data_IF_367617228047
#
_entry.id   IF_367617228047
#
_cell.length_a   1.000
_cell.length_b   1.000
_cell.length_c   1.000
_cell.angle_alpha   90.00
_cell.angle_beta   90.00
_cell.angle_gamma   90.00
#
_symmetry.space_group_name_H-M   'P 1'
#
loop_
_entity.id
_entity.type
_entity.pdbx_description
1 polymer ?
#
# COMPACT_ATOMS: atom_id res chain seq x y z
N UNK A 1 -22.19 17.97 4.92
CA UNK A 1 -21.93 16.79 3.70
C UNK A 1 -21.43 15.59 4.60
N UNK A 2 -21.41 14.24 3.26
CA UNK A 2 -21.08 13.61 4.15
C UNK A 2 -19.26 13.04 3.91
N UNK A 3 -18.86 12.45 4.66
CA UNK A 3 -17.29 12.30 4.89
C UNK A 3 -16.82 11.66 4.16
N UNK A 4 -16.14 12.04 3.29
CA UNK A 4 -15.26 10.68 2.08
C UNK A 4 -14.54 9.18 3.15
N UNK A 5 -14.89 8.58 2.49
CA UNK A 5 -14.38 6.94 2.49
C UNK A 5 -13.28 6.60 2.05
N UNK A 6 -12.33 6.39 3.30
CA UNK A 6 -10.68 5.63 2.89
C UNK A 6 -10.85 4.14 3.03
N UNK A 7 -10.55 2.59 1.51
CA UNK A 7 -10.26 2.13 2.26
C UNK A 7 -8.63 1.03 2.01
N UNK A 8 -8.48 0.52 3.07
CA UNK A 8 -6.65 0.82 2.99
C UNK A 8 -6.47 -0.38 3.47
N UNK A 9 -5.72 -1.47 2.37
CA UNK A 9 -5.60 -2.71 2.32
C UNK A 9 -4.07 -2.66 3.41
N UNK A 10 -4.27 -3.79 4.23
CA UNK A 10 -2.62 -4.33 5.04
C UNK A 10 -2.55 -2.52 5.67
N UNK A 11 -3.56 -2.59 6.29
CA UNK A 11 -3.48 -1.22 7.40
C UNK A 11 -3.44 -1.57 8.95
N UNK A 12 -2.49 -2.89 9.47
CA UNK A 12 -2.08 -3.47 10.47
C UNK A 12 -0.97 -2.88 10.92
N UNK A 13 -0.46 -2.55 10.45
CA UNK A 13 1.41 -1.88 10.43
C UNK A 13 1.93 -0.85 9.51
N UNK A 14 3.06 -0.55 9.53
CA UNK A 14 3.54 0.37 9.06
C UNK A 14 2.89 1.70 8.19
N UNK A 15 3.30 1.62 6.70
CA UNK A 15 2.97 2.29 5.61
C UNK A 15 1.36 2.45 5.79
N UNK A 16 0.71 1.08 5.62
CA UNK A 16 -1.22 1.28 5.93
C UNK A 16 -1.64 1.54 6.86
N UNK A 17 -0.75 1.57 8.20
CA UNK A 17 -1.72 1.86 9.68
C UNK A 17 -1.20 3.70 9.46
N UNK A 18 -0.05 4.42 9.05
CA UNK A 18 0.28 5.49 9.02
C UNK A 18 -0.91 6.01 8.22
N UNK A 19 -1.04 5.84 6.62
CA UNK A 19 -2.22 5.95 5.83
C UNK A 19 -3.54 6.22 6.80
N UNK A 20 -3.87 4.99 7.29
CA UNK A 20 -5.28 5.18 7.92
C UNK A 20 -4.75 6.30 9.21
N UNK A 21 -4.25 6.36 9.77
CA UNK A 21 -4.10 7.49 10.64
C UNK A 21 -4.29 8.98 10.18
N UNK A 22 -3.23 8.80 9.38
CA UNK A 22 -3.60 10.37 7.98
C UNK A 22 -4.80 10.59 7.96
N UNK A 23 -5.25 9.53 7.07
CA UNK A 23 -6.82 9.94 6.26
C UNK A 23 -7.79 9.99 7.40
N UNK A 24 -7.55 9.36 8.65
CA UNK A 24 -8.51 9.87 10.06
C UNK A 24 -8.62 11.70 10.31
N UNK A 25 -7.29 11.57 10.67
CA UNK A 25 -7.04 13.11 11.00
C UNK A 25 -7.42 13.91 10.02
N UNK A 26 -7.28 13.83 8.44
CA UNK A 26 -8.11 14.57 7.56
C UNK A 26 -9.50 13.86 7.29
N UNK A 27 -10.30 13.34 8.30
CA UNK A 27 -11.86 13.49 8.36
C UNK A 27 -12.36 12.44 7.36
N UNK A 28 -11.96 11.64 7.26
CA UNK A 28 -12.42 9.88 6.43
C UNK A 28 -13.04 9.20 6.94
N UNK A 29 -14.20 8.48 6.53
CA UNK A 29 -14.07 7.38 7.48
C UNK A 29 -13.45 6.07 6.85
N UNK A 30 -13.01 4.92 7.61
CA UNK A 30 -12.19 4.12 7.08
C UNK A 30 -12.58 3.52 7.24
N UNK A 31 -12.32 2.08 6.16
CA UNK A 31 -12.25 1.07 6.38
C UNK A 31 -11.13 0.33 5.90
N UNK A 32 -10.32 -0.31 7.25
CA UNK A 32 -8.51 -0.81 7.45
C UNK A 32 -9.41 -2.56 7.02
N UNK A 33 -8.38 -2.64 6.46
CA UNK A 33 -8.23 -4.38 6.20
C UNK A 33 -6.87 -5.47 6.48
N UNK A 34 -7.22 -6.34 6.44
CA UNK A 34 -5.41 -6.91 7.28
C UNK A 34 -5.70 -8.28 7.60
N UNK A 35 -5.08 -9.38 8.03
CA UNK A 35 -4.78 -10.72 8.35
C UNK A 35 -5.13 -10.41 9.99
N UNK A 36 -4.72 -10.11 10.67
CA UNK A 36 -4.88 -9.81 12.42
C UNK A 36 -6.13 -9.18 12.76
N UNK A 37 -7.13 -10.00 13.25
CA UNK A 37 -8.49 -9.30 13.40
C UNK A 37 -8.23 -8.52 14.83
N UNK A 38 -7.29 -9.35 16.00
CA UNK A 38 -7.42 -8.39 16.99
C UNK A 38 -6.65 -6.77 17.10
N UNK A 39 -5.56 -6.84 15.93
CA UNK A 39 -5.11 -5.54 15.49
C UNK A 39 -5.62 -4.85 14.96
N UNK A 40 -6.77 -5.27 14.10
CA UNK A 40 -7.57 -4.61 13.34
C UNK A 40 -8.65 -3.61 14.67
N UNK A 41 -9.48 -4.44 15.58
CA UNK A 41 -10.01 -4.27 16.27
C UNK A 41 -9.29 -3.07 17.39
N UNK A 42 -7.95 -3.33 18.07
CA UNK A 42 -7.43 -2.28 18.41
C UNK A 42 -7.40 -0.89 17.38
N UNK A 43 -6.74 -1.18 16.30
CA UNK A 43 -6.95 0.14 15.40
C UNK A 43 -8.23 0.62 15.42
N UNK A 44 -9.25 -0.02 15.17
CA UNK A 44 -10.33 0.21 15.18
C UNK A 44 -10.86 1.68 16.26
N UNK A 45 -10.64 0.94 17.71
CA UNK A 45 -11.09 1.81 18.61
C UNK A 45 -10.12 3.08 18.85
N UNK A 46 -8.87 3.03 18.08
CA UNK A 46 -7.65 4.16 18.27
C UNK A 46 -8.27 5.23 16.80
N UNK A 47 -8.72 4.60 15.99
CA UNK A 47 -9.37 5.76 15.15
C UNK A 47 -10.68 6.22 14.96
N UNK A 48 -11.67 5.33 15.45
CA UNK A 48 -12.70 5.95 15.77
C UNK A 48 -12.51 6.99 17.17
N UNK A 49 -11.85 7.33 18.01
CA UNK A 49 -11.60 7.86 19.06
C UNK A 49 -10.62 9.91 18.40
N UNK A 50 -10.76 9.77 16.98
CA UNK A 50 -10.43 10.51 16.76
C UNK A 50 -11.44 11.26 15.96
N UNK A 51 -12.99 10.55 15.90
CA UNK A 51 -13.98 11.00 15.67
C UNK A 51 -14.46 10.92 14.37
N UNK A 52 -14.44 9.94 13.44
CA UNK A 52 -14.94 8.93 12.51
C UNK A 52 -15.13 7.64 12.21
N UNK A 53 -16.15 7.47 11.68
CA UNK A 53 -16.36 5.95 11.65
C UNK A 53 -15.07 4.92 10.72
N UNK A 54 -15.42 3.51 11.46
CA UNK A 54 -14.39 3.07 11.29
C UNK A 54 -14.68 1.66 11.10
N UNK A 55 -14.95 0.94 9.88
CA UNK A 55 -15.22 -0.72 9.43
C UNK A 55 -13.82 -1.19 9.29
N UNK A 56 -13.96 -2.32 10.12
CA UNK A 56 -12.43 -3.28 10.10
C UNK A 56 -12.72 -4.67 9.56
N UNK A 57 -12.16 -4.78 8.83
CA UNK A 57 -12.39 -5.79 7.80
C UNK A 57 -11.05 -7.27 7.69
N UNK A 58 -11.42 -8.22 8.55
CA UNK A 58 -10.73 -9.58 8.34
C UNK A 58 -10.15 -10.21 7.59
N UNK A 59 -8.97 -10.35 6.57
CA UNK A 59 -8.91 -11.50 5.46
C UNK A 59 -7.72 -10.99 4.63
N UNK A 60 -7.47 -12.19 3.76
CA UNK A 60 -6.28 -12.17 3.12
C UNK A 60 -6.44 -11.34 1.58
N UNK A 61 -6.20 -10.48 1.16
CA UNK A 61 -5.96 -10.51 -0.41
C UNK A 61 -5.60 -11.04 -1.16
N UNK A 62 -5.12 -12.16 -0.93
CA UNK A 62 -4.81 -13.49 -1.40
C UNK A 62 -5.58 -14.34 -1.89
N UNK A 63 -6.73 -14.14 -0.79
CA UNK A 63 -7.71 -15.32 -0.98
C UNK A 63 -9.20 -14.52 -1.81
N UNK A 64 -9.27 -14.69 -3.15
CA UNK A 64 -10.19 -14.07 -4.14
C UNK A 64 -11.52 -13.99 -2.95
N UNK A 65 -11.87 -15.77 -3.00
CA UNK A 65 -13.56 -15.35 -2.35
C UNK A 65 -13.70 -14.76 -1.03
N UNK A 66 -12.57 -14.81 0.10
CA UNK A 66 -13.03 -14.03 1.41
C UNK A 66 -12.84 -12.72 0.77
N UNK A 67 -11.49 -12.03 -0.11
CA UNK A 67 -11.80 -10.80 -0.49
C UNK A 67 -13.20 -10.57 -1.06
N UNK A 68 -13.69 -11.40 -1.97
CA UNK A 68 -14.57 -10.72 -2.82
C UNK A 68 -16.26 -10.57 -1.85
N UNK A 69 -16.25 -11.46 -0.61
CA UNK A 69 -17.02 -11.35 0.91
C UNK A 69 -17.28 -10.20 1.82
N UNK A 70 -15.88 -9.98 1.88
CA UNK A 70 -15.22 -8.83 2.69
C UNK A 70 -16.36 -7.66 2.12
N UNK A 71 -15.42 -6.76 0.39
CA UNK A 71 -16.17 -6.30 -0.09
C UNK A 71 -17.69 -6.00 -0.33
N UNK A 72 -18.08 -7.11 -0.76
CA UNK A 72 -19.82 -7.21 -0.63
C UNK A 72 -20.04 -6.97 1.04
N UNK A 73 -19.94 -7.14 2.27
CA UNK A 73 -20.42 -6.66 3.51
C UNK A 73 -19.83 -5.26 3.73
N UNK A 74 -19.20 -4.34 2.76
CA UNK A 74 -19.30 -3.09 3.27
C UNK A 74 -20.75 -2.40 3.26
N UNK A 75 -20.80 -1.49 4.14
CA UNK A 75 -22.53 -1.24 4.47
C UNK A 75 -22.79 -0.29 3.69
N UNK A 76 -23.53 0.56 3.21
CA UNK A 76 -23.90 2.04 2.74
C UNK A 76 -23.48 3.04 3.19
N UNK A 77 -23.33 2.94 4.39
CA UNK A 77 -22.59 3.93 5.27
C UNK A 77 -21.60 4.34 5.31
N UNK A 78 -20.49 3.30 4.58
CA UNK A 78 -18.86 3.47 4.13
C UNK A 78 -19.07 3.60 2.37
N UNK A 79 -20.07 3.55 1.78
CA UNK A 79 -20.28 4.04 0.40
C UNK A 79 -20.57 5.21 -0.52
N UNK A 80 -20.11 6.18 -1.32
CA UNK A 80 -19.04 5.38 -1.81
C UNK A 80 -17.92 5.43 -1.96
N UNK A 81 -16.71 4.40 -1.72
CA UNK A 81 -15.13 4.54 -1.64
C UNK A 81 -14.46 5.48 -2.32
N UNK A 82 -14.30 6.29 -1.83
CA UNK A 82 -13.25 7.51 -2.15
C UNK A 82 -12.31 7.40 -2.43
N UNK A 83 -11.05 6.64 -1.80
CA UNK A 83 -10.01 6.56 -2.06
C UNK A 83 -9.47 4.83 -1.74
N UNK A 84 -9.35 4.26 -2.51
CA UNK A 84 -8.70 2.69 -2.77
C UNK A 84 -7.07 2.90 -1.94
N UNK A 85 -6.57 2.72 -1.66
CA UNK A 85 -5.17 2.51 -0.99
C UNK A 85 -4.51 0.97 -1.03
N UNK A 86 -3.89 0.70 -1.75
CA UNK A 86 -3.56 -0.71 -1.89
C UNK A 86 -1.98 -0.86 -1.69
N UNK A 87 -1.82 -0.60 -0.26
CA UNK A 87 -0.58 -0.88 0.12
C UNK A 87 -0.14 -2.39 0.97
N UNK A 88 -1.10 -3.52 0.84
CA UNK A 88 -0.83 -4.47 1.35
C UNK A 88 0.29 -5.63 0.19
N UNK A 89 1.19 -5.76 0.97
CA UNK A 89 2.44 -6.28 0.34
C UNK A 89 3.57 -6.33 0.91
N UNK A 90 4.38 -7.73 0.48
CA UNK A 90 5.87 -7.79 1.09
C UNK A 90 6.54 -8.03 0.54
N UNK A 91 7.98 -8.35 0.82
CA UNK A 91 9.58 -9.14 0.11
C UNK A 91 9.20 -10.05 1.18
N UNK A 92 10.04 -11.14 0.33
CA UNK A 92 10.83 -12.54 1.31
C UNK A 92 12.10 -12.68 0.84
N UNK A 93 13.21 -12.86 1.47
CA UNK A 93 14.56 -12.90 0.92
C UNK A 93 15.48 -12.20 0.71
N UNK A 94 16.60 -12.55 0.55
CA UNK A 94 17.69 -11.40 -0.46
C UNK A 94 18.67 -12.22 -0.74
N UNK A 95 18.17 -14.02 -1.00
CA UNK A 95 18.91 -14.95 -1.63
C UNK A 95 18.86 -15.22 -3.02
N UNK A 96 20.02 -15.02 -3.74
CA UNK A 96 20.15 -15.37 -5.57
C UNK A 96 19.00 -16.07 -6.19
N UNK A 97 18.50 -15.99 -7.18
CA UNK A 97 17.07 -16.25 -7.63
C UNK A 97 17.53 -17.70 -7.55
N UNK A 98 18.82 -18.43 -7.90
CA UNK A 98 18.61 -19.65 -8.13
C UNK A 98 19.06 -20.60 -7.31
N UNK A 99 18.53 -20.04 -5.32
CA UNK A 99 18.72 -20.33 -4.27
C UNK A 99 17.46 -20.06 -3.55
N UNK A 100 16.69 -18.99 -3.94
CA UNK A 100 15.60 -18.43 -3.51
C UNK A 100 14.33 -19.33 -2.63
N UNK A 101 13.60 -19.40 -2.56
CA UNK A 101 12.75 -19.92 -2.25
C UNK A 101 11.56 -20.11 -2.85
N UNK A 102 10.54 -20.66 -3.02
CA UNK A 102 9.38 -20.75 -3.93
C UNK A 102 8.34 -20.90 -3.27
N UNK A 103 7.97 -20.81 -1.73
CA UNK A 103 7.30 -20.21 -1.14
C UNK A 103 7.47 -18.93 -0.77
N UNK A 104 8.72 -18.06 -0.76
CA UNK A 104 9.11 -17.06 -0.74
C UNK A 104 8.37 -15.65 -2.12
N UNK A 105 8.43 -17.00 -3.26
CA UNK A 105 8.14 -16.05 -4.62
C UNK A 105 6.84 -15.86 -4.36
N UNK A 106 6.23 -17.51 -4.60
CA UNK A 106 4.50 -17.21 -4.08
C UNK A 106 3.95 -16.68 -3.10
N UNK A 107 4.38 -16.16 -2.10
CA UNK A 107 3.69 -14.81 -1.21
C UNK A 107 3.86 -14.14 -1.38
N UNK A 108 5.25 -13.76 -2.25
CA UNK A 108 5.44 -12.03 -2.75
C UNK A 108 4.64 -11.67 -3.93
N UNK A 109 4.45 -12.81 -5.15
CA UNK A 109 3.54 -12.64 -6.43
C UNK A 109 2.09 -12.82 -5.82
N UNK A 110 1.43 -13.43 -5.05
CA UNK A 110 0.19 -14.12 -4.58
C UNK A 110 -0.47 -11.98 -4.18
N UNK A 111 0.55 -12.19 -2.81
CA UNK A 111 0.29 -10.60 -2.05
C UNK A 111 0.25 -9.22 -3.17
N UNK A 112 1.60 -9.38 -3.42
CA UNK A 112 1.76 -7.55 -4.67
C UNK A 112 1.18 -7.72 -5.37
N UNK A 113 0.53 -8.61 -6.59
CA UNK A 113 0.21 -8.56 -7.50
C UNK A 113 -1.32 -9.06 -7.92
N UNK A 114 -1.44 -10.31 -7.14
CA UNK A 114 -2.80 -10.88 -6.91
C UNK A 114 -3.81 -10.12 -6.23
N UNK A 115 -3.45 -10.04 -4.93
CA UNK A 115 -4.17 -9.52 -3.82
C UNK A 115 -4.25 -7.82 -4.42
N UNK A 116 -3.48 -7.24 -4.95
CA UNK A 116 -3.82 -5.74 -5.54
C UNK A 116 -5.03 -5.72 -6.43
N UNK A 117 -4.62 -7.11 -7.68
CA UNK A 117 -5.71 -6.96 -8.41
C UNK A 117 -7.34 -7.40 -8.19
N UNK A 118 -6.89 -8.44 -7.03
CA UNK A 118 -8.41 -8.65 -6.57
C UNK A 118 -8.94 -7.21 -6.05
N UNK A 119 -8.35 -6.45 -5.17
CA UNK A 119 -9.12 -5.20 -4.29
C UNK A 119 -9.71 -4.50 -6.21
N UNK A 120 -8.65 -4.13 -6.76
CA UNK A 120 -8.84 -3.44 -8.01
C UNK A 120 -10.23 -3.88 -8.44
N UNK A 121 -10.08 -4.79 -9.04
CA UNK A 121 -11.45 -5.79 -9.70
C UNK A 121 -12.40 -5.35 -8.79
N UNK A 122 -12.72 -5.42 -7.42
CA UNK A 122 -13.26 -5.72 -6.76
C UNK A 122 -14.57 -3.96 -6.60
N UNK A 123 -13.21 -3.06 -6.36
CA UNK A 123 -13.68 -1.61 -6.04
C UNK A 123 -13.98 -0.79 -7.31
N UNK A 124 -12.72 -0.88 -8.11
CA UNK A 124 -12.84 0.47 -9.22
C UNK A 124 -13.95 0.03 -9.99
N UNK A 125 -14.57 -0.80 -9.97
CA UNK A 125 -16.02 -0.70 -10.97
C UNK A 125 -17.03 0.23 -11.04
N UNK A 126 -17.33 0.04 -9.09
CA UNK A 126 -18.19 1.00 -8.45
C UNK A 126 -17.61 3.16 -8.98
N UNK A 127 -16.35 2.95 -8.63
CA UNK A 127 -15.80 4.52 -9.02
C UNK A 127 -15.76 4.44 -10.14
N UNK A 128 -15.79 4.03 -11.30
CA UNK A 128 -16.11 3.98 -13.00
C UNK A 128 -17.42 4.57 -12.87
N UNK A 129 -18.31 3.81 -12.21
CA UNK A 129 -19.60 4.06 -12.70
C UNK A 129 -20.44 5.43 -11.92
N UNK A 130 -19.82 5.37 -10.82
CA UNK A 130 -20.17 6.85 -10.15
C UNK A 130 -19.34 8.34 -10.96
N UNK A 131 -18.42 7.83 -12.07
CA UNK A 131 -17.20 8.69 -12.54
C UNK A 131 -16.45 9.73 -10.74
N UNK A 132 -16.43 8.92 -10.56
CA UNK A 132 -15.64 9.29 -9.20
C UNK A 132 -14.65 8.13 -8.42
N UNK A 133 -13.08 9.01 -7.82
CA UNK A 133 -12.76 8.18 -6.55
C UNK A 133 -10.70 8.01 -7.31
N UNK A 134 -10.27 7.53 -6.18
CA UNK A 134 -8.83 7.64 -6.14
C UNK A 134 -8.09 6.24 -6.24
N UNK A 135 -8.00 5.87 -6.90
CA UNK A 135 -6.58 4.61 -6.56
C UNK A 135 -5.39 5.11 -6.09
N UNK A 136 -4.74 4.62 -5.30
CA UNK A 136 -3.54 4.57 -4.82
C UNK A 136 -2.45 2.98 -4.37
N UNK A 137 -1.98 2.64 -5.66
CA UNK A 137 -0.79 2.15 -5.10
C UNK A 137 0.59 2.08 -4.70
N UNK A 138 0.54 1.09 -3.54
CA UNK A 138 2.37 1.55 -3.22
C UNK A 138 3.16 0.22 -3.36
N UNK A 139 3.59 0.97 -4.83
CA UNK A 139 4.85 0.87 -5.62
C UNK A 139 5.99 0.81 -4.65
N UNK A 140 7.18 1.14 -5.16
CA UNK A 140 8.48 0.75 -4.49
C UNK A 140 9.50 1.55 -5.50
N UNK A 141 10.60 2.15 -5.50
CA UNK A 141 11.77 2.29 -5.96
C UNK A 141 12.40 1.03 -6.24
N UNK A 142 12.36 -0.12 -5.87
CA UNK A 142 12.38 -1.26 -6.62
C UNK A 142 11.57 -1.60 -7.57
N UNK A 143 10.60 -1.12 -8.48
CA UNK A 143 10.14 -1.37 -9.33
C UNK A 143 10.50 -0.34 -10.35
N UNK A 144 11.73 0.17 -9.89
CA UNK A 144 12.22 0.82 -11.27
C UNK A 144 13.42 0.17 -11.82
N UNK A 145 14.43 -0.41 -11.03
CA UNK A 145 15.63 -1.16 -11.03
C UNK A 145 15.61 -2.34 -10.23
N UNK A 146 16.28 -3.27 -10.69
CA UNK A 146 16.87 -4.36 -9.91
C UNK A 146 18.25 -4.69 -8.66
N UNK A 147 17.89 -5.14 -8.06
CA UNK A 147 19.22 -5.19 -6.78
C UNK A 147 19.65 -6.90 -6.57
N UNK A 148 20.77 -7.06 -6.22
CA UNK A 148 20.90 -8.07 -6.04
C UNK A 148 20.52 -9.01 -5.04
N UNK A 149 19.99 -10.12 -5.01
CA UNK A 149 19.12 -10.68 -4.47
C UNK A 149 17.71 -10.46 -4.21
N UNK A 150 17.10 -9.12 -4.60
CA UNK A 150 15.47 -8.52 -4.50
C UNK A 150 14.89 -8.74 -5.72
N UNK A 151 15.87 -9.54 -6.44
CA UNK A 151 14.90 -10.02 -8.18
C UNK A 151 13.68 -10.22 -8.52
N UNK A 152 12.83 -10.87 -7.28
CA UNK A 152 11.33 -11.37 -7.96
C UNK A 152 10.31 -10.47 -6.98
N UNK A 153 10.69 -9.41 -5.95
CA UNK A 153 10.60 -8.34 -5.39
C UNK A 153 10.59 -7.37 -6.15
N UNK A 154 11.59 -7.26 -6.61
CA UNK A 154 11.91 -6.20 -8.04
C UNK A 154 10.77 -5.76 -9.05
N UNK A 155 10.49 -7.78 -9.20
CA UNK A 155 9.61 -7.49 -10.39
C UNK A 155 8.36 -7.54 -10.59
N UNK A 156 7.96 -7.89 -8.94
CA UNK A 156 6.48 -7.62 -8.29
C UNK A 156 5.82 -6.02 -8.17
N UNK A 157 7.28 -5.11 -7.93
CA UNK A 157 6.74 -3.86 -7.70
C UNK A 157 7.41 -2.85 -9.08
N UNK A 158 7.81 -3.40 -10.25
CA UNK A 158 7.67 -3.46 -11.75
C UNK A 158 6.13 -4.08 -12.23
N UNK A 159 5.58 -4.93 -11.82
CA UNK A 159 4.15 -5.03 -12.54
C UNK A 159 3.93 -4.33 -11.61
N UNK A 160 3.55 -3.73 -10.67
CA UNK A 160 2.36 -2.91 -9.55
C UNK A 160 3.16 -1.79 -10.16
N UNK A 161 4.09 -1.19 -10.87
CA UNK A 161 4.26 -0.23 -11.61
C UNK A 161 3.20 -0.21 -13.45
N UNK A 162 3.67 -1.22 -13.77
CA UNK A 162 2.69 -1.41 -15.22
C UNK A 162 0.82 -1.70 -14.78
N UNK A 163 0.42 -2.36 -13.79
CA UNK A 163 -0.48 -2.24 -13.58
C UNK A 163 -1.28 -1.38 -13.74
N UNK A 164 -0.75 0.19 -12.46
CA UNK A 164 -0.98 1.28 -12.37
C UNK A 164 -1.17 1.91 -13.75
N UNK A 165 -0.30 2.01 -14.20
CA UNK A 165 -0.26 2.65 -15.65
C UNK A 165 -1.09 2.20 -16.32
N UNK A 166 -1.20 1.19 -16.73
CA UNK A 166 -2.61 0.46 -17.39
C UNK A 166 -3.58 0.71 -16.75
N UNK A 167 -4.32 0.55 -15.95
CA UNK A 167 -5.56 1.12 -14.99
C UNK A 167 -5.73 2.34 -15.30
N UNK A 168 -4.42 3.49 -15.37
CA UNK A 168 -4.88 4.61 -15.58
C UNK A 168 -5.59 5.20 -16.70
N UNK A 169 -4.63 4.57 -17.74
CA UNK A 169 -5.14 4.39 -19.26
C UNK A 169 -6.75 3.92 -19.62
N UNK A 170 -7.52 2.81 -18.76
CA UNK A 170 -8.05 2.36 -18.81
C UNK A 170 -9.26 3.18 -18.60
N UNK A 171 -9.21 3.84 -17.56
CA UNK A 171 -9.85 4.49 -16.39
C UNK A 171 -10.15 6.11 -17.68
N UNK A 172 -8.97 6.32 -18.00
CA UNK A 172 -8.90 8.26 -18.74
C UNK A 172 -10.36 8.73 -19.31
N UNK A 173 -11.21 7.89 -19.80
CA UNK A 173 -12.72 8.34 -19.76
C UNK A 173 -13.25 8.88 -18.42
N UNK A 174 -13.01 8.52 -17.86
CA UNK A 174 -13.39 9.23 -16.10
C UNK A 174 -12.60 9.96 -15.59
N UNK A 175 -13.29 10.52 -14.13
CA UNK A 175 -12.63 11.36 -13.42
C UNK A 175 -12.00 10.34 -12.49
N UNK A 176 -12.20 8.95 -12.42
CA UNK A 176 -10.88 8.46 -11.55
C UNK A 176 -9.24 8.55 -11.63
N UNK A 177 -9.21 8.73 -10.47
CA UNK A 177 -7.30 8.94 -10.59
C UNK A 177 -6.64 7.89 -10.05
N UNK A 178 -5.43 7.92 -10.36
CA UNK A 178 -4.77 6.93 -10.18
C UNK A 178 -3.00 6.89 -9.89
N UNK A 179 -2.89 6.88 -8.96
CA UNK A 179 -1.25 7.41 -8.28
C UNK A 179 -0.12 5.89 -8.01
N UNK A 180 0.79 5.96 -8.42
CA UNK A 180 1.65 5.07 -7.97
C UNK A 180 2.84 5.75 -7.17
N UNK A 181 2.54 5.53 -5.96
CA UNK A 181 3.55 5.87 -4.81
C UNK A 181 4.51 5.31 -4.10
N UNK A 182 6.20 5.20 -4.60
CA UNK A 182 7.01 4.54 -4.92
C UNK A 182 7.71 5.07 -3.75
N UNK A 183 7.80 4.57 -2.28
CA UNK A 183 8.68 4.56 -1.33
C UNK A 183 10.44 3.65 -2.15
N UNK A 184 11.21 4.52 -1.39
CA UNK A 184 12.47 4.53 -1.11
C UNK A 184 12.52 3.15 0.42
N UNK A 185 13.68 3.57 0.95
CA UNK A 185 14.17 2.94 2.54
C UNK A 185 13.20 3.51 3.65
N UNK A 186 11.93 3.01 3.69
CA UNK A 186 11.03 2.87 5.15
C UNK A 186 11.11 1.85 6.30
N UNK A 187 11.65 2.81 7.34
CA UNK A 187 11.81 2.27 8.53
C UNK A 187 10.36 1.46 8.70
N UNK A 188 9.96 -0.05 9.29
CA UNK A 188 8.87 -0.26 9.37
C UNK A 188 8.98 -1.96 10.07
N UNK A 189 8.03 -2.26 10.12
CA UNK A 189 8.05 -3.98 10.44
C UNK A 189 8.10 -5.04 8.79
N UNK A 190 8.68 -4.08 8.01
CA UNK A 190 8.97 -4.66 6.75
C UNK A 190 10.03 -5.80 6.90
N UNK A 191 11.15 -5.03 7.16
CA UNK A 191 12.79 -5.64 7.09
C UNK A 191 12.27 -6.75 7.95
N UNK A 192 11.77 -6.66 8.99
CA UNK A 192 11.50 -8.10 9.81
C UNK A 192 10.34 -9.32 9.07
N UNK A 193 9.52 -8.97 8.63
CA UNK A 193 9.02 -9.77 7.93
C UNK A 193 9.44 -10.27 6.39
N UNK A 194 10.50 -9.58 5.71
CA UNK A 194 11.49 -10.14 4.89
C UNK A 194 12.55 -11.06 5.18
N UNK A 195 12.89 -10.95 6.33
CA UNK A 195 13.98 -11.71 7.17
C UNK A 195 13.11 -12.63 7.81
N UNK A 196 11.97 -13.52 7.54
CA UNK A 196 11.41 -14.77 8.72
C UNK A 196 11.73 -14.31 10.17
N UNK A 197 11.66 -12.94 10.45
CA UNK A 197 12.16 -12.17 11.97
C UNK A 197 13.78 -12.47 12.39
N UNK A 198 14.25 -12.28 11.47
CA UNK A 198 15.83 -12.32 11.95
C UNK A 198 15.71 -10.54 11.85
N UNK A 199 16.13 -9.78 13.20
CA UNK A 199 16.29 -9.10 13.23
C UNK A 199 17.48 -8.33 13.46
N UNK A 200 18.51 -8.89 13.29
CA UNK A 200 19.71 -8.59 13.23
C UNK A 200 20.08 -7.96 11.09
N UNK A 201 19.02 -8.84 11.00
CA UNK A 201 19.38 -8.42 9.30
C UNK A 201 18.65 -7.48 8.74
N UNK A 202 16.77 -7.39 9.62
CA UNK A 202 16.27 -6.26 9.71
C UNK A 202 17.04 -5.04 10.07
N UNK A 203 17.75 -5.04 10.86
CA UNK A 203 18.13 -3.30 11.64
C UNK A 203 19.74 -3.19 10.49
N UNK A 204 20.27 -3.89 10.25
CA UNK A 204 20.97 -3.62 9.36
C UNK A 204 20.63 -2.91 8.11
N UNK A 205 19.85 -3.17 7.91
CA UNK A 205 19.10 -2.11 6.56
C UNK A 205 19.07 -0.71 6.59
N UNK A 206 19.13 -0.55 7.93
CA UNK A 206 18.91 1.16 8.46
C UNK A 206 20.15 1.86 8.88
N UNK A 207 21.12 0.73 8.83
CA UNK A 207 22.60 1.10 9.22
C UNK A 207 23.14 2.31 8.84
N UNK A 208 23.41 3.32 9.57
CA UNK A 208 24.13 4.43 9.06
C UNK A 208 23.25 5.79 7.90
N UNK A 209 21.76 5.29 8.20
CA UNK A 209 21.18 5.99 7.34
C UNK A 209 19.64 6.63 8.14
N UNK A 210 19.15 8.02 7.94
CA UNK A 210 18.37 8.60 8.14
C UNK A 210 17.06 7.67 7.48
N UNK A 211 16.20 6.72 7.62
CA UNK A 211 15.08 6.15 7.14
C UNK A 211 13.89 7.22 6.48
N UNK A 212 13.01 6.71 5.59
CA UNK A 212 11.56 7.30 6.10
C UNK A 212 11.27 6.89 6.80
N UNK A 213 9.89 7.45 7.57
CA UNK A 213 8.88 6.67 8.28
C UNK A 213 7.77 6.49 7.20
N UNK A 214 6.50 5.23 7.98
CA UNK A 214 5.21 5.79 7.29
C UNK A 214 3.63 6.62 7.28
N UNK A 215 4.62 7.48 8.16
CA UNK A 215 4.04 8.80 8.09
C UNK A 215 4.54 10.13 7.02
N UNK A 216 5.83 9.72 6.71
CA UNK A 216 6.34 10.22 5.44
C UNK A 216 5.57 9.94 4.49
N UNK A 217 5.25 8.70 4.01
CA UNK A 217 4.49 8.50 2.73
C UNK A 217 3.13 8.65 2.63
N UNK A 218 2.69 8.31 3.93
CA UNK A 218 1.06 8.44 4.44
C UNK A 218 0.79 9.86 3.91
N UNK A 219 1.77 11.12 4.36
CA UNK A 219 1.38 12.74 4.44
C UNK A 219 1.57 12.74 2.44
N UNK A 220 2.29 11.82 1.40
CA UNK A 220 2.61 12.40 0.20
C UNK A 220 1.08 11.35 -0.15
N UNK A 221 0.25 10.16 0.30
CA UNK A 221 -0.71 9.76 -0.12
C UNK A 221 -1.76 10.43 -0.09
N UNK A 222 -2.23 11.24 1.41
CA UNK A 222 -2.99 12.38 1.44
C UNK A 222 -3.01 13.40 0.64
N UNK A 223 -1.98 14.07 0.02
CA UNK A 223 -1.64 15.19 -0.53
C UNK A 223 -2.42 14.91 -1.68
N UNK A 224 -2.12 13.62 -2.57
CA UNK A 224 -2.23 12.88 -3.79
C UNK A 224 -4.13 12.68 -3.98
N UNK A 225 -4.41 12.85 -2.93
CA UNK A 225 -6.06 12.21 -2.17
C UNK A 225 -6.82 13.68 -2.54
N UNK A 226 -6.10 14.71 -2.17
CA UNK A 226 -6.87 16.29 -1.35
C UNK A 226 -6.76 16.83 -2.79
N UNK A 227 -5.55 16.43 -3.85
CA UNK A 227 -5.76 17.04 -5.40
C UNK A 227 -7.20 17.38 -5.52
N UNK A 228 -6.95 18.75 -6.46
CA UNK A 228 -8.17 19.32 -7.37
C UNK A 228 -8.37 17.95 -8.10
N UNK A 229 -10.04 17.45 -8.47
CA UNK A 229 -10.43 16.41 -9.56
C UNK A 229 -10.03 16.52 -10.76
N UNK A 230 -9.38 17.50 -11.49
CA UNK A 230 -8.59 17.34 -12.36
C UNK A 230 -7.16 17.42 -12.48
N UNK A 231 -6.52 17.39 -11.35
CA UNK A 231 -5.37 16.94 -11.33
C UNK A 231 -5.02 15.56 -10.93
N UNK A 232 -4.24 15.23 -11.80
CA UNK A 232 -3.94 13.63 -12.12
C UNK A 232 -1.94 13.53 -11.65
N UNK A 233 -1.70 13.03 -9.96
CA UNK A 233 -0.72 12.81 -9.48
C UNK A 233 -0.40 11.34 -10.25
N UNK A 234 0.40 11.20 -11.23
CA UNK A 234 0.31 10.26 -11.81
C UNK A 234 1.53 9.17 -11.17
N UNK A 235 2.36 9.61 -10.88
CA UNK A 235 3.51 8.67 -9.90
C UNK A 235 4.80 9.62 -9.11
N UNK A 236 4.93 9.26 -7.87
CA UNK A 236 5.61 9.97 -6.94
C UNK A 236 6.69 9.27 -6.23
N UNK A 237 8.10 9.30 -6.75
CA UNK A 237 9.06 8.65 -5.95
C UNK A 237 9.57 9.64 -4.35
N UNK A 238 9.68 8.65 -3.20
CA UNK A 238 9.66 8.96 -1.95
C UNK A 238 11.20 8.54 -1.57
N UNK A 239 12.16 9.34 -1.39
CA UNK A 239 13.54 8.98 -0.77
C UNK A 239 13.93 9.00 0.08
N UNK A 240 14.62 8.18 1.11
CA UNK A 240 14.92 8.84 1.94
C UNK A 240 16.27 9.81 1.46
N UNK A 241 16.84 11.23 2.25
CA UNK A 241 17.38 12.41 1.72
C UNK A 241 18.95 11.94 1.34
N UNK A 242 19.64 10.26 1.94
CA UNK A 242 20.69 10.12 1.27
C UNK A 242 20.56 8.80 0.50
N UNK A 243 19.49 8.65 0.20
CA UNK A 243 18.92 7.52 -0.89
C UNK A 243 19.14 8.11 -2.59
N UNK A 244 19.97 7.76 -2.77
CA UNK A 244 19.78 8.31 -4.51
C UNK A 244 18.27 7.58 -5.80
N UNK A 245 19.04 6.38 -4.90
CA UNK A 245 17.78 5.30 -6.35
C UNK A 245 17.85 4.22 -4.76
N UNK A 246 17.24 2.78 -5.58
CA UNK A 246 17.24 1.24 -5.18
C UNK A 246 18.51 0.70 -4.57
N UNK A 247 19.28 1.05 -4.88
CA UNK A 247 20.82 0.77 -4.55
C UNK A 247 21.86 1.57 -4.38
N UNK A 248 22.17 2.83 -4.58
CA UNK A 248 22.51 3.87 -3.83
C UNK A 248 22.68 4.84 -2.86
N UNK A 249 23.11 4.31 -1.78
CA UNK A 249 22.74 4.75 -0.46
C UNK A 249 23.75 5.48 0.11
N UNK A 250 24.04 6.40 0.66
CA UNK A 250 25.26 7.34 1.71
C UNK A 250 25.17 6.90 2.84
N UNK A 251 25.90 6.32 3.78
CA UNK A 251 25.93 6.15 5.07
C UNK A 251 26.46 7.00 5.69
N UNK A 252 26.46 7.90 6.42
CA UNK A 252 26.86 8.87 7.63
C UNK A 252 28.06 7.39 8.61
N UNK A 253 29.24 7.98 8.56
CA UNK A 253 29.93 7.14 9.22
C UNK A 253 30.10 7.49 10.56
#
# INVERSE_FOLDING_TARGET
MKRKTALITGATSGIGEACARRFANGGYNLIITGRTADRLKTLKAEFEALGVDVLALAFDVCDRESTRQAVASIPESFKPIDVLINNAGLARGLEPEYEGSFQDWDEMIDTNIKGLLNMTRLVVPEMVSLNHGHVINIGSVAGDAAYAGGGVYCATKAAVKALTDGLRIDVAHTKVRVTNLKPGLVETNFSNIRFHGDNERADNVYKGIVPLHGEDIADVAFYAASAPEHVQIAEVLVLATHQANGTVVHSEK
#
